data_IF_705470965800
#
_entry.id   IF_705470965800
#
_cell.length_a   1.000
_cell.length_b   1.000
_cell.length_c   1.000
_cell.angle_alpha   90.00
_cell.angle_beta   90.00
_cell.angle_gamma   90.00
#
_symmetry.space_group_name_H-M   'P 1'
#
loop_
_entity.id
_entity.type
_entity.pdbx_description
1 polymer ?
#
# COMPACT_ATOMS: atom_id res chain seq x y z
N UNK A 1 -20.55 6.08 -21.05
CA UNK A 1 -18.97 7.00 -20.56
C UNK A 1 -19.09 8.26 -19.32
N UNK A 2 -20.39 7.62 -18.12
CA UNK A 2 -20.18 8.62 -16.65
C UNK A 2 -19.25 7.39 -16.05
N UNK A 3 -19.52 6.38 -16.26
CA UNK A 3 -19.01 5.23 -15.08
C UNK A 3 -17.24 5.17 -15.23
N UNK A 4 -16.56 5.46 -16.34
CA UNK A 4 -15.38 5.58 -16.52
C UNK A 4 -14.87 6.57 -15.79
N UNK A 5 -15.34 8.20 -15.67
CA UNK A 5 -15.21 9.60 -15.03
C UNK A 5 -14.87 9.17 -13.64
N UNK A 6 -15.89 8.49 -12.87
CA UNK A 6 -15.92 8.43 -11.50
C UNK A 6 -15.11 7.17 -10.81
N UNK A 7 -13.85 6.81 -11.86
CA UNK A 7 -13.07 6.13 -11.51
C UNK A 7 -11.99 6.72 -10.84
N UNK A 8 -11.72 7.80 -10.98
CA UNK A 8 -10.86 8.83 -10.41
C UNK A 8 -10.65 9.12 -8.72
N UNK A 9 -10.61 8.48 -8.42
CA UNK A 9 -10.59 8.40 -6.54
C UNK A 9 -9.84 10.10 -5.97
N UNK A 10 -9.54 10.30 -4.32
CA UNK A 10 -9.32 11.68 -4.01
C UNK A 10 -7.85 11.80 -4.29
N UNK A 11 -7.23 12.99 -4.63
CA UNK A 11 -6.03 13.69 -4.15
C UNK A 11 -5.63 13.70 -3.23
N UNK A 12 -4.62 12.95 -2.64
CA UNK A 12 -3.88 13.36 -1.08
C UNK A 12 -4.11 14.33 -1.11
N UNK A 13 -4.75 15.26 0.11
CA UNK A 13 -4.21 16.17 0.96
C UNK A 13 -2.55 16.14 1.25
N UNK A 14 -2.21 17.03 1.69
CA UNK A 14 -0.39 17.36 2.23
C UNK A 14 -0.02 16.75 3.31
N UNK A 15 -1.11 16.24 4.03
CA UNK A 15 -1.14 16.19 5.42
C UNK A 15 -1.43 14.38 5.34
N UNK A 16 -1.59 13.96 4.11
CA UNK A 16 -2.27 12.47 4.05
C UNK A 16 -0.71 11.42 3.80
N UNK A 17 -1.17 10.12 4.58
CA UNK A 17 0.64 9.73 4.05
C UNK A 17 0.70 8.85 3.28
N UNK A 18 0.07 8.48 2.04
CA UNK A 18 -0.05 7.79 1.16
C UNK A 18 0.98 6.25 0.99
N UNK A 19 2.13 6.70 1.62
CA UNK A 19 3.31 6.14 1.61
C UNK A 19 3.22 4.80 2.15
N UNK A 20 2.78 5.41 3.55
CA UNK A 20 2.80 4.76 4.94
C UNK A 20 1.39 3.57 4.57
N UNK A 21 0.56 4.12 4.66
CA UNK A 21 -0.66 3.44 4.32
C UNK A 21 -0.66 2.38 2.69
N UNK A 22 0.16 2.62 1.65
CA UNK A 22 0.51 1.42 0.73
C UNK A 22 1.85 0.74 1.64
N UNK A 23 2.37 1.10 2.36
CA UNK A 23 3.02 -0.17 2.42
C UNK A 23 2.59 -1.32 3.81
N UNK A 24 1.70 -0.55 4.86
CA UNK A 24 0.88 -1.27 5.49
C UNK A 24 -0.32 -2.58 4.47
N UNK A 25 -0.93 -1.57 3.68
CA UNK A 25 -1.56 -2.59 2.93
C UNK A 25 -0.59 -3.40 2.14
N UNK A 26 -0.14 -2.99 1.63
CA UNK A 26 1.27 -4.20 0.64
C UNK A 26 1.90 -5.60 1.67
N UNK A 27 2.18 -5.33 3.26
CA UNK A 27 2.12 -5.98 4.06
C UNK A 27 1.00 -6.83 4.26
N UNK A 28 -0.28 -6.40 4.59
CA UNK A 28 -1.79 -7.12 5.21
C UNK A 28 -1.91 -7.58 3.83
N UNK A 29 -1.43 -7.14 2.58
CA UNK A 29 -1.86 -8.50 1.05
C UNK A 29 -0.88 -9.33 0.85
N UNK A 30 0.29 -9.18 1.83
CA UNK A 30 1.22 -10.50 1.49
C UNK A 30 0.57 -12.14 2.06
N UNK A 31 -0.19 -11.76 3.61
CA UNK A 31 -0.46 -12.96 3.68
C UNK A 31 -1.86 -13.91 2.73
N UNK A 32 -2.74 -13.57 2.42
CA UNK A 32 -3.40 -14.10 1.19
C UNK A 32 -2.42 -14.55 -0.01
N UNK A 33 -1.30 -13.93 0.00
CA UNK A 33 -0.37 -14.70 -1.49
C UNK A 33 0.82 -15.29 -0.85
N UNK A 34 1.04 -15.45 0.43
CA UNK A 34 1.58 -16.84 0.87
C UNK A 34 1.20 -17.45 0.54
N UNK A 35 -0.38 -17.51 1.18
CA UNK A 35 -1.59 -18.76 1.70
C UNK A 35 -1.70 -19.62 -0.08
N UNK A 36 -1.57 -18.78 -1.29
CA UNK A 36 -1.33 -19.08 -2.86
C UNK A 36 0.38 -20.00 -3.08
N UNK A 37 1.55 -18.81 -2.43
CA UNK A 37 2.57 -19.83 -2.42
C UNK A 37 2.86 -20.73 -1.87
N UNK A 38 2.09 -21.40 -0.52
CA UNK A 38 2.61 -22.62 -0.17
C UNK A 38 1.44 -23.62 -0.82
N UNK A 39 0.36 -23.12 -0.79
CA UNK A 39 -1.03 -23.99 -1.64
C UNK A 39 0.06 -24.89 -3.39
N UNK A 40 0.82 -23.72 -3.84
CA UNK A 40 1.67 -24.34 -5.02
C UNK A 40 2.68 -24.56 -4.82
N UNK A 41 3.05 -24.98 -3.11
CA UNK A 41 4.86 -25.25 -3.04
C UNK A 41 5.62 -24.06 -4.02
N UNK A 42 5.27 -23.38 -3.85
CA UNK A 42 6.41 -21.95 -4.76
C UNK A 42 7.03 -21.62 -4.00
N UNK A 43 6.69 -21.33 -2.64
CA UNK A 43 7.65 -20.87 -1.86
C UNK A 43 8.94 -21.85 -1.43
N UNK A 44 8.41 -23.06 -1.13
CA UNK A 44 9.92 -23.84 -1.08
C UNK A 44 10.40 -23.59 -2.28
N UNK A 45 10.29 -23.60 -3.93
CA UNK A 45 10.97 -23.17 -5.08
C UNK A 45 11.62 -22.08 -4.92
N UNK A 46 11.18 -21.43 -4.58
CA UNK A 46 11.57 -19.88 -4.71
C UNK A 46 12.76 -19.51 -3.45
N UNK A 47 12.67 -20.21 -2.77
CA UNK A 47 13.70 -20.94 -1.31
C UNK A 47 14.69 -21.35 -1.87
N UNK A 48 14.80 -22.51 -2.29
CA UNK A 48 15.80 -23.21 -2.95
C UNK A 48 16.68 -22.79 -4.08
N UNK A 49 15.84 -22.01 -4.99
CA UNK A 49 16.67 -20.69 -6.24
C UNK A 49 17.66 -20.16 -5.32
N UNK A 50 17.13 -19.47 -4.93
CA UNK A 50 18.00 -18.28 -3.85
C UNK A 50 18.91 -19.06 -3.09
N UNK A 51 18.94 -20.17 -2.33
CA UNK A 51 19.71 -20.67 -1.70
C UNK A 51 19.58 -20.10 -0.32
N UNK A 52 18.16 -20.06 0.11
CA UNK A 52 17.74 -19.62 1.54
C UNK A 52 16.96 -20.40 2.07
N UNK A 53 16.00 -20.13 3.67
CA UNK A 53 15.66 -21.00 4.00
C UNK A 53 14.06 -20.47 3.93
N UNK A 54 12.77 -21.67 3.81
CA UNK A 54 12.09 -20.52 3.46
C UNK A 54 10.91 -19.27 4.80
N UNK A 55 11.57 -19.09 5.74
CA UNK A 55 11.32 -18.57 6.46
C UNK A 55 11.65 -17.21 6.63
N UNK A 56 13.38 -17.53 5.58
CA UNK A 56 13.73 -16.06 5.96
C UNK A 56 13.51 -15.47 4.15
N UNK A 57 13.12 -16.10 3.22
CA UNK A 57 12.21 -15.98 1.72
C UNK A 57 11.13 -15.45 2.20
N UNK A 58 10.30 -15.57 2.81
CA UNK A 58 9.14 -15.40 3.40
C UNK A 58 9.73 -13.56 4.25
N UNK A 59 10.68 -13.50 5.28
CA UNK A 59 10.84 -12.24 6.22
C UNK A 59 11.32 -11.23 4.78
N UNK A 60 11.87 -11.57 4.27
CA UNK A 60 12.47 -10.75 3.05
C UNK A 60 11.34 -10.04 1.69
N UNK A 61 10.47 -11.20 1.58
CA UNK A 61 9.31 -11.35 0.96
C UNK A 61 8.06 -10.07 1.41
N UNK A 62 7.81 -9.73 2.78
CA UNK A 62 7.59 -9.30 3.47
C UNK A 62 7.66 -7.47 3.02
N UNK A 63 9.10 -7.63 3.51
CA UNK A 63 9.80 -6.34 3.47
C UNK A 63 9.68 -5.49 2.13
N UNK A 64 10.07 -6.56 0.74
CA UNK A 64 9.96 -6.03 -0.86
C UNK A 64 8.37 -5.79 -0.90
N UNK A 65 7.48 -6.22 -0.54
CA UNK A 65 6.20 -5.86 -0.65
C UNK A 65 5.39 -5.10 0.00
N UNK A 66 6.25 -4.31 1.24
CA UNK A 66 5.85 -3.48 1.82
C UNK A 66 6.77 -2.41 0.38
N UNK A 67 8.10 -2.04 0.34
CA UNK A 67 8.09 -1.40 -0.60
C UNK A 67 7.28 -1.40 -2.05
N UNK A 68 6.95 -2.18 -2.23
CA UNK A 68 6.01 -2.37 -3.43
C UNK A 68 4.68 -1.89 -3.46
N UNK A 69 3.65 -1.96 -2.10
CA UNK A 69 2.89 -1.37 -1.50
C UNK A 69 2.76 0.48 -1.52
N UNK A 70 4.00 0.79 -0.98
CA UNK A 70 4.67 1.93 -1.12
C UNK A 70 4.08 2.77 -2.45
N UNK A 71 5.29 1.88 -3.14
CA UNK A 71 5.64 2.26 -4.82
C UNK A 71 4.16 2.67 -5.82
N UNK A 72 3.19 1.21 -4.91
CA UNK A 72 1.87 1.31 -5.60
C UNK A 72 0.74 2.51 -5.10
N UNK A 73 0.83 2.84 -4.18
CA UNK A 73 0.28 4.14 -3.69
C UNK A 73 0.79 5.24 -3.88
N UNK A 74 1.85 5.83 -4.23
CA UNK A 74 2.64 6.61 -5.15
C UNK A 74 2.70 6.78 -6.50
N UNK A 75 2.19 5.71 -7.46
CA UNK A 75 2.26 5.62 -8.60
C UNK A 75 0.79 6.22 -8.63
N UNK A 76 -0.16 5.51 -7.71
CA UNK A 76 -1.51 5.10 -8.84
C UNK A 76 -2.45 6.25 -7.75
N UNK A 77 -1.73 6.59 -6.75
CA UNK A 77 -2.57 7.96 -5.86
C UNK A 77 -3.74 7.93 -5.88
N UNK A 78 -4.64 9.01 -7.11
CA UNK A 78 -6.11 9.41 -6.47
C UNK A 78 -6.58 7.66 -6.76
N UNK A 79 -6.28 7.19 -7.90
CA UNK A 79 -6.83 5.55 -8.58
C UNK A 79 -6.69 4.62 -7.24
N UNK A 80 -5.82 4.47 -6.70
CA UNK A 80 -5.63 4.38 -5.56
C UNK A 80 -6.63 3.79 -4.15
N UNK A 81 -7.15 4.98 -4.26
CA UNK A 81 -7.74 5.37 -2.81
C UNK A 81 -9.61 5.18 -3.34
N UNK A 82 -9.95 4.91 -4.80
CA UNK A 82 -11.32 4.46 -5.37
C UNK A 82 -11.11 2.67 -4.94
N UNK A 83 -12.79 2.52 -4.48
CA UNK A 83 -12.60 1.12 -4.37
C UNK A 83 -13.11 0.96 -5.04
N UNK A 84 -13.75 1.27 -5.93
CA UNK A 84 -14.54 1.01 -7.69
C UNK A 84 -13.06 0.08 -8.62
N UNK A 85 -12.42 1.16 -8.62
CA UNK A 85 -10.88 1.12 -9.53
C UNK A 85 -9.85 0.28 -8.85
N UNK A 86 -9.57 0.39 -7.21
CA UNK A 86 -8.35 0.07 -6.63
C UNK A 86 -7.48 -1.26 -6.73
N UNK A 87 -8.74 -2.19 -6.79
CA UNK A 87 -8.60 -3.60 -7.40
C UNK A 87 -8.34 -4.22 -8.42
N UNK A 88 -8.68 -3.09 -9.80
CA UNK A 88 -8.14 -3.03 -10.78
C UNK A 88 -7.14 -2.48 -11.51
N UNK A 89 -6.58 -1.53 -10.51
CA UNK A 89 -5.43 -1.63 -11.04
C UNK A 89 -4.00 -2.38 -9.72
N UNK A 90 -4.60 -2.55 -9.10
CA UNK A 90 -3.91 -3.36 -8.18
C UNK A 90 -3.27 -4.77 -8.38
N UNK A 91 -4.75 -5.55 -9.59
CA UNK A 91 -4.08 -6.51 -10.09
C UNK A 91 -3.17 -6.15 -11.22
N UNK A 92 -3.53 -5.02 -11.81
CA UNK A 92 -2.67 -4.69 -13.50
C UNK A 92 -1.04 -4.46 -12.35
N UNK A 93 -1.22 -3.78 -11.22
CA UNK A 93 0.60 -3.66 -10.67
C UNK A 93 0.95 -4.95 -10.69
N UNK A 94 0.31 -6.11 -9.48
CA UNK A 94 0.61 -7.26 -9.44
C UNK A 94 1.00 -8.03 -10.40
N UNK A 95 0.44 -8.06 -11.27
CA UNK A 95 0.64 -8.40 -12.86
C UNK A 95 2.21 -8.16 -13.58
N UNK A 96 2.28 -6.39 -13.07
CA UNK A 96 3.77 -5.81 -13.65
C UNK A 96 4.65 -6.45 -12.56
N UNK A 97 4.44 -6.36 -11.22
CA UNK A 97 5.49 -7.26 -10.12
C UNK A 97 6.09 -8.34 -10.70
N UNK A 98 4.90 -9.32 -11.12
CA UNK A 98 5.10 -10.74 -11.30
C UNK A 98 5.94 -10.63 -13.03
N UNK A 99 5.92 -9.94 -14.03
CA UNK A 99 6.57 -9.53 -14.82
C UNK A 99 7.65 -9.02 -14.54
N UNK A 100 8.30 -7.96 -13.94
CA UNK A 100 9.44 -7.41 -13.57
C UNK A 100 10.25 -8.26 -12.26
N UNK A 101 9.30 -8.61 -11.63
CA UNK A 101 9.93 -9.68 -10.24
C UNK A 101 10.53 -10.91 -10.44
N UNK A 102 9.30 -11.91 -11.32
CA UNK A 102 9.56 -13.33 -11.35
C UNK A 102 9.99 -13.69 -12.63
N UNK A 103 9.83 -12.78 -13.49
CA UNK A 103 10.19 -13.23 -14.99
C UNK A 103 11.41 -12.65 -15.16
N UNK A 104 11.63 -11.36 -14.80
CA UNK A 104 12.87 -10.55 -15.29
C UNK A 104 14.04 -10.78 -13.61
N UNK A 105 13.96 -10.34 -12.96
CA UNK A 105 15.09 -9.90 -11.92
C UNK A 105 15.32 -11.51 -11.15
N UNK A 106 14.38 -12.45 -10.81
CA UNK A 106 14.68 -13.71 -10.16
C UNK A 106 15.60 -14.64 -11.03
N UNK A 107 15.77 -14.52 -12.52
CA UNK A 107 16.06 -15.21 -13.18
C UNK A 107 17.77 -14.61 -13.01
N UNK A 108 17.53 -13.28 -13.04
CA UNK A 108 19.31 -12.49 -13.30
C UNK A 108 20.05 -12.83 -11.86
N UNK A 109 19.30 -13.05 -11.12
CA UNK A 109 20.22 -12.98 -9.57
C UNK A 109 20.32 -14.13 -9.17
N UNK A 110 19.42 -15.62 -9.54
CA UNK A 110 19.75 -17.00 -9.33
C UNK A 110 20.75 -17.67 -10.57
N UNK A 111 21.12 -16.99 -11.69
CA UNK A 111 21.60 -17.60 -12.83
C UNK A 111 21.10 -18.30 -13.71
N UNK A 112 19.74 -17.67 -14.07
CA UNK A 112 19.20 -17.85 -14.84
C UNK A 112 18.01 -18.96 -14.65
N UNK A 113 17.91 -18.96 -13.09
CA UNK A 113 17.03 -20.11 -12.55
C UNK A 113 15.66 -19.33 -12.16
N UNK A 114 14.44 -20.36 -12.75
CA UNK A 114 13.16 -19.87 -12.42
C UNK A 114 11.96 -21.01 -12.14
N UNK A 115 11.29 -20.49 -11.22
CA UNK A 115 9.77 -21.42 -11.16
C UNK A 115 9.19 -22.23 -12.17
N UNK A 116 8.91 -22.93 -12.76
CA UNK A 116 8.02 -23.31 -13.74
C UNK A 116 6.90 -24.37 -13.21
N UNK A 117 6.23 -24.61 -14.21
CA UNK A 117 5.42 -25.11 -14.06
C UNK A 117 4.00 -24.95 -12.86
N UNK A 118 3.77 -25.76 -12.24
CA UNK A 118 3.10 -25.57 -10.99
C UNK A 118 3.55 -24.48 -10.16
N UNK A 119 4.74 -24.68 -9.66
CA UNK A 119 5.33 -23.60 -9.07
C UNK A 119 5.12 -22.51 -9.74
N UNK A 120 5.53 -22.35 -10.79
CA UNK A 120 5.73 -21.04 -11.51
C UNK A 120 4.12 -20.26 -11.44
N UNK A 121 3.48 -21.36 -12.03
CA UNK A 121 1.91 -20.35 -11.96
C UNK A 121 1.51 -20.30 -10.31
N UNK A 122 2.11 -20.83 -9.50
CA UNK A 122 1.64 -20.04 -8.49
C UNK A 122 2.16 -18.78 -8.04
N UNK A 123 3.20 -18.53 -7.90
CA UNK A 123 4.17 -17.11 -8.31
C UNK A 123 3.25 -15.86 -9.12
N UNK A 124 2.69 -16.68 -10.08
CA UNK A 124 2.07 -15.41 -10.78
C UNK A 124 0.81 -15.14 -10.25
N UNK A 125 -0.14 -16.27 -9.95
CA UNK A 125 -1.37 -16.23 -9.17
C UNK A 125 -1.06 -15.63 -7.69
N UNK A 126 -0.04 -16.04 -7.37
CA UNK A 126 0.52 -15.04 -5.68
C UNK A 126 0.61 -13.20 -5.31
N UNK A 127 1.02 -12.94 -6.74
CA UNK A 127 1.00 -11.34 -7.00
C UNK A 127 -0.19 -11.08 -7.60
N UNK A 128 -0.90 -11.28 -8.34
CA UNK A 128 -2.50 -11.17 -8.84
C UNK A 128 -2.96 -10.87 -7.68
N UNK A 129 -2.92 -12.44 -6.81
CA UNK A 129 -3.40 -11.52 -5.31
C UNK A 129 -3.39 -10.92 -4.54
N UNK A 130 -1.82 -10.70 -4.39
CA UNK A 130 -1.31 -9.38 -3.71
C UNK A 130 -1.84 -8.44 -4.01
N UNK A 131 -1.81 -8.02 -5.24
CA UNK A 131 -1.99 -6.90 -6.30
C UNK A 131 -3.33 -6.65 -6.12
N UNK A 132 -4.33 -7.47 -6.02
CA UNK A 132 -5.98 -7.64 -5.51
C UNK A 132 -6.26 -7.28 -4.68
N UNK A 133 -5.39 -7.74 -3.69
CA UNK A 133 -5.47 -7.47 -1.90
C UNK A 133 -5.31 -6.29 -1.45
N UNK A 134 -3.99 -5.43 -1.97
CA UNK A 134 -3.03 -3.85 -1.86
C UNK A 134 -4.45 -3.41 -2.27
N UNK A 135 -4.76 -3.58 -3.69
CA UNK A 135 -5.71 -2.59 -4.28
C UNK A 135 -7.38 -2.54 -3.52
N UNK A 136 -7.70 -3.52 -2.63
CA UNK A 136 -9.01 -3.31 -2.01
C UNK A 136 -8.32 -2.69 -0.67
N UNK A 137 -7.32 -2.95 -0.07
CA UNK A 137 -7.17 -2.58 1.82
C UNK A 137 -6.79 -1.13 1.10
N UNK A 138 -6.20 -0.65 0.46
CA UNK A 138 -5.53 0.53 0.48
C UNK A 138 -6.93 1.71 0.86
N UNK A 139 -7.82 1.46 0.00
CA UNK A 139 -8.79 2.85 0.82
C UNK A 139 -9.08 2.75 1.84
N UNK A 140 -9.20 1.34 2.74
CA UNK A 140 -9.77 1.30 4.10
C UNK A 140 -8.16 1.49 4.88
N UNK A 141 -7.04 1.63 4.41
CA UNK A 141 -6.38 1.67 5.45
C UNK A 141 -5.79 2.78 5.42
N UNK A 142 -6.36 3.86 4.13
CA UNK A 142 -5.81 5.10 4.07
C UNK A 142 -6.84 6.03 4.97
N UNK A 143 -8.01 5.77 5.43
CA UNK A 143 -9.02 6.63 5.77
C UNK A 143 -8.51 6.45 7.14
N UNK A 144 -8.44 6.01 8.06
CA UNK A 144 -7.86 5.72 9.48
C UNK A 144 -6.87 6.71 9.30
N UNK A 145 -5.78 6.46 8.77
CA UNK A 145 -4.49 7.22 8.87
C UNK A 145 -5.20 9.22 8.33
N UNK A 146 -6.09 9.68 7.76
CA UNK A 146 -6.16 10.23 7.77
C UNK A 146 -6.97 11.37 9.33
N UNK A 147 -8.02 10.56 9.71
CA UNK A 147 -8.69 11.59 10.60
C UNK A 147 -8.07 11.54 11.86
N UNK A 148 -6.26 11.10 12.52
CA UNK A 148 -5.89 11.30 13.36
C UNK A 148 -5.14 12.58 13.35
N UNK A 149 -4.68 13.56 12.44
CA UNK A 149 -4.39 14.51 12.10
C UNK A 149 -5.32 15.77 11.97
N UNK A 150 -6.56 15.51 11.32
CA UNK A 150 -7.64 16.69 11.77
C UNK A 150 -8.19 16.80 13.24
N UNK A 151 -7.99 15.63 13.77
CA UNK A 151 -8.37 15.47 15.00
C UNK A 151 -7.21 16.12 16.55
N UNK A 152 -5.85 15.92 15.72
CA UNK A 152 -4.91 16.52 16.50
C UNK A 152 -4.66 17.91 16.27
N UNK A 153 -5.01 18.48 15.01
CA UNK A 153 -5.23 19.99 14.64
C UNK A 153 -6.53 20.33 15.27
N UNK A 154 -7.48 20.10 15.41
CA UNK A 154 -8.11 20.38 16.14
C UNK A 154 -8.16 20.67 17.32
N UNK A 155 -7.52 19.63 18.35
CA UNK A 155 -7.31 19.68 19.80
C UNK A 155 -5.63 20.82 20.06
N UNK A 156 -5.33 21.14 18.87
CA UNK A 156 -4.15 22.58 19.09
C UNK A 156 -5.16 23.62 19.12
N UNK A 157 -6.18 24.20 18.62
CA UNK A 157 -6.86 25.12 18.81
C UNK A 157 -7.90 25.10 20.44
N UNK A 158 -7.37 24.30 20.77
CA UNK A 158 -8.01 24.36 22.69
C UNK A 158 -6.76 24.47 23.25
N UNK A 159 -5.49 24.21 22.80
CA UNK A 159 -4.02 25.05 23.57
C UNK A 159 -4.57 26.28 24.29
N UNK A 160 -3.42 25.99 25.39
CA UNK A 160 -3.47 27.69 26.18
C UNK A 160 -2.94 28.82 25.22
N UNK A 161 -2.64 28.76 23.69
CA UNK A 161 -2.39 29.78 22.97
C UNK A 161 -3.75 30.32 22.58
N UNK A 162 -4.66 29.55 22.37
CA UNK A 162 -6.26 30.31 22.05
C UNK A 162 -6.86 30.69 23.05
N UNK A 163 -6.35 31.09 24.45
CA UNK A 163 -6.92 31.51 25.42
C UNK A 163 -6.15 32.43 25.34
N UNK A 164 -5.50 33.07 24.79
CA UNK A 164 -4.18 34.50 24.85
C UNK A 164 -4.94 35.45 23.29
N UNK A 165 -5.21 34.50 22.35
CA UNK A 165 -6.07 35.25 21.26
C UNK A 165 -7.42 35.69 21.71
N UNK A 166 -8.10 34.71 22.42
CA UNK A 166 -9.55 35.34 23.32
C UNK A 166 -9.64 36.52 23.71
N UNK A 167 -7.92 36.69 24.63
CA UNK A 167 -7.98 37.94 25.61
C UNK A 167 -7.86 39.05 24.96
N UNK A 168 -7.15 38.92 24.12
CA UNK A 168 -6.42 39.95 22.82
C UNK A 168 -8.00 40.56 22.63
N UNK A 169 -8.91 39.69 21.86
CA UNK A 169 -9.87 40.29 21.05
C UNK A 169 -11.28 41.18 22.16
N UNK A 170 -11.33 40.86 23.41
CA UNK A 170 -11.76 41.40 24.10
C UNK A 170 -11.60 42.52 24.79
N UNK A 171 -9.96 42.83 24.86
CA UNK A 171 -9.37 44.00 25.20
C UNK A 171 -9.48 45.20 24.33
N UNK A 172 -9.66 44.53 23.17
CA UNK A 172 -9.94 45.58 22.06
C UNK A 172 -11.02 46.26 21.92
N UNK A 173 -11.62 45.13 22.18
CA UNK A 173 -13.51 46.21 22.53
C UNK A 173 -13.55 46.30 23.98
N UNK A 174 -12.61 46.80 24.52
CA UNK A 174 -13.03 47.43 25.68
C UNK A 174 -12.25 48.66 25.39
N UNK A 175 -11.51 49.05 24.94
CA UNK A 175 -10.43 50.33 24.03
C UNK A 175 -11.35 51.00 23.24
N UNK A 176 -12.46 50.67 22.55
CA UNK A 176 -13.23 51.38 21.24
C UNK A 176 -13.51 52.37 21.54
N UNK A 177 -13.53 53.63 20.85
CA UNK A 177 -13.33 55.11 21.11
C UNK A 177 -14.06 55.59 22.16
#
# INVERSE_FOLDING_TARGET
MALFLAAHGFDPGPSQRPFAAGAISGLIGTIPAIGVLLAFGSLTVEAQILGMSPLLTIGLGWAVMAIAGAAYARIFGRAANSPRGGWLFGMSFGFALWAAGAVLVLPLVSGGRTPAGHAGAGVALSLLVWGFATGILMPFVHRPLHEDIETASNHSELGPDAATGAKQLINERRQGP
#
